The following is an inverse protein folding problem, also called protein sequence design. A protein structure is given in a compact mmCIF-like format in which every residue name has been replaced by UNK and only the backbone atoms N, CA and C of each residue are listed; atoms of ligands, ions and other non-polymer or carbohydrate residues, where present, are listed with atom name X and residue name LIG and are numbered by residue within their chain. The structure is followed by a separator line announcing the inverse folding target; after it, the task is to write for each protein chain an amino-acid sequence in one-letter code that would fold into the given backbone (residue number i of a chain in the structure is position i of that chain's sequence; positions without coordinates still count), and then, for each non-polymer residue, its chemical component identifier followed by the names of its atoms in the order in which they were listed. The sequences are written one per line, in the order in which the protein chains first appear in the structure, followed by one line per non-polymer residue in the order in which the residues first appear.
data_IF_674571704178
#
_entry.id   IF_674571704178
#
_cell.length_a   1.000
_cell.length_b   1.000
_cell.length_c   1.000
_cell.angle_alpha   90.00
_cell.angle_beta   90.00
_cell.angle_gamma   90.00
#
_symmetry.space_group_name_H-M   'P 1'
#
loop_
_entity.id
_entity.type
_entity.pdbx_description
1 polymer ?
#
# COMPACT_ATOMS: atom_id res chain seq x y z
N UNK A 1 53.90 10.73 -5.73
CA UNK A 1 52.69 11.09 -4.44
C UNK A 1 51.97 9.60 -5.55
N UNK A 2 52.02 8.45 -4.61
CA UNK A 2 51.25 7.26 -4.90
C UNK A 2 49.89 7.56 -4.57
N UNK A 3 48.94 7.91 -5.39
CA UNK A 3 47.19 8.03 -4.80
C UNK A 3 47.06 6.66 -3.22
N UNK A 4 46.85 7.39 -2.39
CA UNK A 4 46.62 5.76 -1.29
C UNK A 4 44.83 5.37 -1.89
N UNK A 5 45.08 4.28 -3.00
CA UNK A 5 43.29 3.98 -3.30
C UNK A 5 43.35 2.21 -3.27
N UNK A 6 41.87 1.86 -2.45
CA UNK A 6 41.73 0.50 -1.92
C UNK A 6 41.32 0.05 -3.46
N UNK A 7 41.94 -1.09 -3.71
CA UNK A 7 41.33 -2.03 -4.93
C UNK A 7 40.98 -3.48 -4.77
N UNK A 8 39.84 -3.94 -4.73
CA UNK A 8 39.54 -5.17 -4.55
C UNK A 8 40.26 -6.50 -5.88
N UNK A 9 41.52 -6.06 -5.71
CA UNK A 9 42.06 -7.00 -6.73
C UNK A 9 43.56 -7.83 -6.09
N UNK A 10 43.71 -9.00 -6.21
CA UNK A 10 45.11 -9.52 -6.04
C UNK A 10 46.24 -9.07 -7.19
N UNK A 11 47.07 -8.50 -7.05
CA UNK A 11 47.84 -8.43 -8.28
C UNK A 11 49.29 -9.07 -7.95
N UNK A 12 49.86 -9.38 -7.05
CA UNK A 12 50.32 -10.57 -7.16
C UNK A 12 50.42 -11.39 -5.79
N UNK A 13 50.46 -12.42 -6.07
CA UNK A 13 50.56 -14.02 -4.62
C UNK A 13 51.48 -14.19 -4.06
N UNK A 14 51.39 -13.92 -2.61
CA UNK A 14 52.95 -14.28 -1.94
C UNK A 14 53.71 -15.61 -2.26
N UNK A 15 54.45 -15.56 -2.10
CA UNK A 15 55.81 -16.50 -2.33
C UNK A 15 55.22 -17.58 -1.13
N UNK A 16 55.56 -19.25 -1.17
CA UNK A 16 55.32 -20.24 -0.19
C UNK A 16 56.36 -19.76 0.93
N UNK A 17 55.83 -19.84 1.91
CA UNK A 17 56.53 -19.42 3.47
C UNK A 17 56.79 -18.16 3.87
N UNK A 18 56.08 -16.83 2.96
CA UNK A 18 56.04 -15.76 3.30
C UNK A 18 56.21 -15.59 4.83
N UNK A 19 55.83 -14.87 5.68
CA UNK A 19 55.90 -14.14 6.86
C UNK A 19 54.51 -13.13 6.68
N UNK A 20 53.45 -13.67 7.63
CA UNK A 20 52.11 -13.07 7.79
C UNK A 20 51.98 -12.17 9.00
N UNK A 21 51.73 -10.71 8.82
CA UNK A 21 52.24 -9.91 10.31
C UNK A 21 50.77 -9.20 9.90
N UNK A 22 49.83 -9.25 11.15
CA UNK A 22 48.56 -8.64 11.65
C UNK A 22 49.14 -7.11 10.96
N UNK A 23 47.75 -7.00 10.63
CA UNK A 23 47.62 -4.86 10.82
C UNK A 23 47.59 -4.58 11.94
N UNK A 24 48.41 -4.04 12.69
CA UNK A 24 47.73 -3.10 13.89
C UNK A 24 48.25 -2.16 14.18
N UNK A 25 48.07 -1.07 14.95
CA UNK A 25 47.95 -0.05 15.56
C UNK A 25 47.28 1.31 14.06
N UNK A 26 48.34 2.18 14.05
CA UNK A 26 48.45 3.09 12.85
C UNK A 26 48.52 2.64 11.27
N UNK A 27 48.93 1.91 11.03
CA UNK A 27 48.66 0.76 9.96
C UNK A 27 47.26 0.52 9.99
N UNK A 28 46.37 -0.58 10.68
CA UNK A 28 45.29 -0.16 10.78
C UNK A 28 44.44 0.59 10.40
N UNK A 29 44.75 1.84 11.21
CA UNK A 29 43.91 3.40 11.13
C UNK A 29 43.57 3.77 10.11
N UNK A 30 45.02 3.91 9.25
CA UNK A 30 45.66 4.53 8.00
C UNK A 30 44.84 3.40 6.63
N UNK A 31 44.86 2.33 7.20
CA UNK A 31 43.92 1.34 6.06
C UNK A 31 42.79 1.27 6.20
N UNK A 32 42.14 1.29 7.81
CA UNK A 32 40.20 1.17 7.34
C UNK A 32 40.07 3.13 6.83
N UNK A 33 40.94 4.28 7.13
CA UNK A 33 40.81 5.48 6.74
C UNK A 33 40.34 5.52 5.08
N UNK A 34 41.66 4.59 4.36
CA UNK A 34 41.95 4.66 3.07
C UNK A 34 39.95 4.10 2.83
N UNK A 35 39.62 2.93 3.31
CA UNK A 35 38.48 2.08 3.09
C UNK A 35 37.16 2.87 3.23
N UNK A 36 37.25 3.70 4.59
CA UNK A 36 36.02 4.58 4.67
C UNK A 36 36.26 5.65 3.40
N UNK A 37 36.98 6.15 3.40
CA UNK A 37 37.11 7.17 1.89
C UNK A 37 36.64 6.68 0.67
N UNK A 38 37.15 5.56 0.23
CA UNK A 38 37.14 5.02 -1.11
C UNK A 38 35.49 4.65 -1.29
N UNK A 39 34.94 4.30 -0.04
CA UNK A 39 33.77 3.56 0.51
C UNK A 39 32.63 4.81 0.23
N UNK A 40 33.24 6.06 1.02
CA UNK A 40 32.09 7.55 0.56
C UNK A 40 32.33 8.01 -0.76
N UNK A 41 33.70 8.05 -1.61
CA UNK A 41 34.05 8.50 -2.80
C UNK A 41 33.12 7.94 -3.88
N UNK A 42 33.23 6.42 -3.34
CA UNK A 42 32.92 5.71 -4.65
C UNK A 42 31.33 5.54 -4.80
N UNK A 43 30.44 5.86 -3.79
CA UNK A 43 29.42 5.88 -3.69
C UNK A 43 28.67 7.18 -4.37
N UNK A 44 27.54 7.14 -5.13
CA UNK A 44 26.99 8.38 -6.02
C UNK A 44 25.62 9.27 -4.79
N UNK A 45 25.40 8.34 -3.79
CA UNK A 45 24.88 8.99 -2.57
C UNK A 45 24.91 8.01 -1.33
N UNK A 46 26.25 8.69 -0.58
CA UNK A 46 27.00 7.75 0.07
C UNK A 46 26.12 7.83 1.49
N UNK A 47 25.62 6.87 1.91
CA UNK A 47 24.59 6.75 3.28
C UNK A 47 25.53 6.01 4.58
N UNK A 48 25.98 6.81 5.24
CA UNK A 48 26.23 6.52 6.37
C UNK A 48 25.63 5.38 7.20
N UNK A 49 26.09 4.05 7.55
CA UNK A 49 25.05 2.95 8.43
C UNK A 49 25.99 2.87 9.40
N UNK A 50 27.11 2.90 10.13
CA UNK A 50 27.80 3.13 11.39
C UNK A 50 29.55 3.28 11.25
N UNK A 51 30.06 2.59 12.02
CA UNK A 51 31.83 2.47 11.96
C UNK A 51 32.41 1.04 11.66
N UNK A 52 33.27 0.71 11.44
CA UNK A 52 33.59 -0.76 11.83
C UNK A 52 34.59 -1.36 12.57
N UNK A 53 33.71 -2.70 12.66
CA UNK A 53 34.60 -2.85 14.09
C UNK A 53 35.74 -2.64 14.39
N UNK A 54 36.54 -3.16 13.20
CA UNK A 54 38.02 -3.08 13.73
C UNK A 54 38.71 -1.51 14.06
N UNK A 55 38.09 -0.70 13.82
CA UNK A 55 38.45 0.78 13.97
C UNK A 55 36.93 1.84 13.97
N UNK A 56 36.56 2.10 15.34
CA UNK A 56 35.62 2.84 15.55
C UNK A 56 35.89 4.28 15.01
N UNK A 57 36.89 4.75 14.44
CA UNK A 57 36.64 5.93 14.16
C UNK A 57 36.25 6.19 12.31
N UNK A 58 36.86 4.81 11.77
CA UNK A 58 36.42 4.74 10.56
C UNK A 58 35.25 4.60 10.22
N UNK A 59 34.45 5.75 9.50
CA UNK A 59 32.98 4.99 8.84
C UNK A 59 32.58 4.57 8.05
N UNK A 60 31.41 3.83 8.28
CA UNK A 60 31.42 2.70 6.90
C UNK A 60 29.96 3.41 5.92
N UNK A 61 29.69 3.26 5.16
CA UNK A 61 29.42 4.11 4.19
C UNK A 61 28.85 2.85 3.01
N UNK A 62 27.64 3.42 3.29
CA UNK A 62 26.61 2.09 1.50
C UNK A 62 26.39 3.30 0.44
N UNK A 63 26.02 2.91 -0.38
CA UNK A 63 25.67 3.60 -1.50
C UNK A 63 24.35 3.84 -1.51
N UNK A 64 23.46 4.88 -1.44
CA UNK A 64 22.16 4.56 -1.62
C UNK A 64 21.55 4.88 -2.70
N UNK A 65 22.21 4.48 -3.93
CA UNK A 65 21.74 4.50 -5.19
C UNK A 65 21.61 3.31 -5.42
N UNK A 66 22.38 2.34 -5.17
CA UNK A 66 22.81 0.79 -4.96
C UNK A 66 21.63 0.55 -4.33
N UNK A 67 21.37 0.89 -3.41
CA UNK A 67 20.52 0.59 -1.79
C UNK A 67 19.14 0.45 -2.48
N UNK A 68 18.75 1.71 -2.99
CA UNK A 68 17.15 1.77 -3.52
C UNK A 68 16.83 0.97 -4.50
N UNK A 69 17.99 1.35 -5.82
CA UNK A 69 17.55 0.38 -7.38
C UNK A 69 17.20 -1.06 -6.74
N UNK A 70 17.42 -1.85 -5.48
CA UNK A 70 17.22 -3.53 -5.32
C UNK A 70 16.74 -3.34 -4.25
N UNK A 71 15.93 -4.42 -3.56
CA UNK A 71 15.46 -4.78 -2.52
C UNK A 71 16.71 -5.12 -1.15
N UNK A 72 16.47 -4.71 -0.29
CA UNK A 72 17.48 -4.70 1.10
C UNK A 72 16.14 -5.38 2.28
N UNK A 73 16.80 -6.17 2.85
CA UNK A 73 16.47 -6.58 4.69
C UNK A 73 17.51 -6.53 5.67
N UNK A 74 16.89 -5.55 6.48
CA UNK A 74 17.57 -5.33 7.97
C UNK A 74 17.27 -5.88 8.59
N UNK A 75 17.83 -7.39 9.21
CA UNK A 75 17.41 -8.17 10.33
C UNK A 75 18.22 -8.21 11.29
N UNK A 76 16.96 -8.59 12.42
CA UNK A 76 17.86 -8.58 14.29
C UNK A 76 17.01 -8.67 14.92
N UNK A 77 16.97 -8.92 15.95
CA UNK A 77 16.37 -9.63 17.54
C UNK A 77 15.31 -8.35 17.77
N UNK A 78 14.23 -7.89 18.37
CA UNK A 78 14.08 -6.88 19.08
C UNK A 78 14.60 -6.26 19.52
N UNK A 79 14.99 -5.26 20.03
CA UNK A 79 15.98 -4.09 20.55
C UNK A 79 17.22 -4.28 20.08
N UNK A 80 17.71 -4.46 18.87
CA UNK A 80 18.71 -4.34 18.13
C UNK A 80 19.34 -3.25 17.07
N UNK A 81 18.45 -2.68 17.41
CA UNK A 81 18.42 -0.65 17.00
C UNK A 81 18.43 -1.37 15.65
N UNK A 82 16.82 -1.93 14.60
CA UNK A 82 16.86 -2.25 13.72
C UNK A 82 16.34 -0.89 13.40
N UNK A 83 14.78 -0.68 13.73
CA UNK A 83 14.34 0.58 13.64
C UNK A 83 14.87 1.97 14.00
N UNK A 84 15.79 2.02 14.65
CA UNK A 84 16.89 3.14 14.39
C UNK A 84 18.12 3.21 13.22
N UNK A 85 18.29 2.10 12.93
CA UNK A 85 18.81 1.67 11.76
C UNK A 85 18.28 2.47 10.57
N UNK A 86 17.31 2.30 10.32
CA UNK A 86 16.06 2.51 9.11
C UNK A 86 15.91 3.95 9.64
N UNK A 87 15.61 4.77 10.96
CA UNK A 87 15.39 6.00 10.92
C UNK A 87 16.74 6.69 10.66
N UNK A 88 17.59 6.15 10.71
CA UNK A 88 18.97 7.01 10.31
C UNK A 88 19.52 7.28 8.70
N UNK A 89 19.05 5.59 8.18
CA UNK A 89 18.89 5.65 6.49
C UNK A 89 17.95 7.17 6.18
N UNK A 90 16.76 7.10 6.51
CA UNK A 90 15.71 8.01 6.17
C UNK A 90 16.17 9.17 6.52
N UNK A 91 16.72 9.27 7.71
CA UNK A 91 17.15 10.52 8.06
C UNK A 91 18.31 11.53 7.47
N UNK A 92 19.17 10.99 6.54
CA UNK A 92 20.19 11.03 5.28
C UNK A 92 19.58 10.70 4.16
N UNK A 93 18.60 10.29 3.68
CA UNK A 93 17.89 10.07 2.33
C UNK A 93 17.43 11.19 2.28
N UNK A 94 16.52 11.97 3.71
CA UNK A 94 15.44 12.89 3.49
C UNK A 94 16.38 14.12 2.45
N UNK A 95 17.69 14.15 2.57
CA UNK A 95 18.73 15.08 2.14
C UNK A 95 19.28 15.24 0.92
N UNK A 96 19.05 13.99 0.27
CA UNK A 96 18.94 13.58 -1.31
C UNK A 96 17.33 14.54 -2.25
N UNK A 97 17.91 15.22 -3.61
CA UNK A 97 17.16 15.60 -4.27
C UNK A 97 16.18 15.07 -5.04
N UNK A 98 16.34 13.79 -5.18
CA UNK A 98 15.09 12.83 -5.48
C UNK A 98 14.70 11.66 -4.60
N UNK A 99 14.70 11.74 -2.96
CA UNK A 99 14.10 11.07 -2.57
C UNK A 99 12.52 11.07 -2.62
N UNK A 100 12.30 9.51 -2.85
CA UNK A 100 10.65 9.45 -3.21
C UNK A 100 10.40 7.92 -1.95
N UNK A 101 9.99 8.07 -1.38
CA UNK A 101 9.85 6.76 -0.14
C UNK A 101 8.76 6.91 0.67
N UNK A 102 8.01 5.39 0.79
CA UNK A 102 6.90 5.63 1.39
C UNK A 102 7.32 4.39 2.33
N UNK A 103 7.18 4.49 3.79
CA UNK A 103 7.64 4.15 5.23
C UNK A 103 6.02 4.07 5.40
N UNK A 104 5.63 2.55 5.53
CA UNK A 104 4.51 1.66 6.03
C UNK A 104 4.93 1.40 7.57
N UNK A 105 3.97 2.24 8.75
CA UNK A 105 4.80 1.88 9.98
C UNK A 105 4.15 1.29 10.73
N UNK A 106 4.23 0.26 11.46
CA UNK A 106 3.20 -0.68 11.74
C UNK A 106 2.63 -0.17 13.40
N UNK A 107 3.92 0.27 13.63
CA UNK A 107 3.54 0.72 15.48
C UNK A 107 4.19 1.93 15.71
N UNK A 108 3.86 3.16 14.76
CA UNK A 108 4.13 4.38 14.94
C UNK A 108 5.72 4.73 15.42
N UNK A 109 6.87 3.92 15.30
CA UNK A 109 7.65 4.38 15.47
C UNK A 109 8.25 5.31 14.86
N UNK A 110 8.28 5.94 13.92
CA UNK A 110 8.40 6.74 13.32
C UNK A 110 7.62 8.47 13.17
N UNK A 111 7.11 8.55 13.84
CA UNK A 111 5.82 9.59 14.56
C UNK A 111 6.64 10.91 14.87
N UNK A 112 7.88 11.01 15.47
CA UNK A 112 8.67 11.97 15.75
C UNK A 112 9.93 12.16 14.55
N UNK A 113 9.50 12.22 13.18
CA UNK A 113 10.81 12.48 11.77
C UNK A 113 9.93 13.42 11.62
N UNK A 114 10.14 14.57 11.77
CA UNK A 114 9.63 16.25 11.08
C UNK A 114 10.23 16.14 9.85
N UNK A 115 10.94 15.87 9.25
CA UNK A 115 11.37 15.81 7.90
C UNK A 115 10.46 14.93 6.78
N UNK A 116 9.13 14.03 7.60
CA UNK A 116 8.41 13.42 6.64
C UNK A 116 7.73 13.94 7.16
N UNK A 117 6.17 13.40 5.64
CA UNK A 117 5.29 13.79 5.55
C UNK A 117 4.21 12.79 6.45
N UNK A 118 3.12 12.99 7.41
CA UNK A 118 2.66 11.77 8.06
C UNK A 118 1.48 11.88 7.98
N UNK A 119 1.16 10.49 7.37
CA UNK A 119 -0.44 9.96 7.36
C UNK A 119 -0.46 8.75 8.21
N UNK A 120 -1.76 9.18 8.27
CA UNK A 120 -2.71 7.51 9.03
C UNK A 120 -4.06 7.11 8.42
N UNK A 121 -3.97 6.32 8.68
CA UNK A 121 -5.40 6.03 8.08
C UNK A 121 -6.74 6.49 8.76
N UNK A 122 -7.63 6.86 8.51
CA UNK A 122 -8.87 7.24 9.05
C UNK A 122 -9.30 6.62 9.56
N UNK A 123 -9.84 7.53 11.49
CA UNK A 123 -10.66 6.85 12.52
C UNK A 123 -12.09 7.39 11.78
N UNK A 124 -13.04 6.92 13.35
CA UNK A 124 -14.27 7.63 13.23
C UNK A 124 -13.88 8.90 13.32
N UNK A 125 -13.21 9.85 14.29
CA UNK A 125 -13.12 11.27 14.55
C UNK A 125 -12.91 11.88 13.07
N UNK A 126 -12.50 10.87 12.26
CA UNK A 126 -11.81 12.40 10.77
C UNK A 126 -13.17 12.20 9.88
N UNK A 127 -13.88 11.36 10.17
CA UNK A 127 -14.96 11.55 9.24
C UNK A 127 -16.05 13.13 8.79
N UNK A 128 -15.73 13.92 10.11
CA UNK A 128 -16.22 15.02 10.39
C UNK A 128 -15.33 15.70 10.70
N UNK A 129 -13.88 15.76 10.39
CA UNK A 129 -12.91 16.46 10.83
C UNK A 129 -12.08 17.01 9.57
N UNK A 130 -11.87 17.72 8.77
CA UNK A 130 -11.30 18.22 7.48
C UNK A 130 -9.93 17.94 8.10
N UNK A 131 -9.41 16.57 7.66
CA UNK A 131 -7.99 16.17 8.26
C UNK A 131 -7.65 15.54 7.37
N UNK A 132 -6.01 16.66 6.77
CA UNK A 132 -5.03 16.23 5.59
C UNK A 132 -4.17 15.17 5.75
N UNK A 133 -4.06 14.62 6.39
CA UNK A 133 -2.79 13.81 7.31
C UNK A 133 -3.54 12.19 7.15
N UNK A 134 -4.98 12.58 6.99
CA UNK A 134 -5.87 11.45 7.12
C UNK A 134 -6.18 10.65 5.73
N UNK A 135 -6.14 9.15 5.57
CA UNK A 135 -5.99 8.57 4.53
C UNK A 135 -7.38 8.30 4.61
N UNK A 136 -8.76 8.20 3.92
CA UNK A 136 -9.79 7.40 3.57
C UNK A 136 -9.43 6.16 2.47
N UNK A 137 -9.95 4.68 2.26
CA UNK A 137 -9.70 3.88 1.32
C UNK A 137 -11.02 3.58 1.13
N UNK A 138 -11.89 4.09 0.23
CA UNK A 138 -13.36 3.84 0.19
C UNK A 138 -13.26 2.21 -0.33
N UNK A 139 -14.51 1.31 -0.57
CA UNK A 139 -14.37 0.32 -0.14
C UNK A 139 -14.44 -0.31 -1.85
N UNK A 140 -14.75 1.17 -2.56
CA UNK A 140 -14.79 0.54 -4.82
C UNK A 140 -13.45 0.33 -4.63
N UNK A 141 -12.41 0.77 -4.12
CA UNK A 141 -10.70 0.56 -4.32
C UNK A 141 -10.52 -0.96 -4.00
N UNK A 142 -11.51 -1.79 -3.61
CA UNK A 142 -11.11 -3.02 -3.34
C UNK A 142 -11.17 -3.87 -4.53
N UNK A 143 -10.43 -4.89 -4.74
CA UNK A 143 -10.48 -5.71 -6.08
C UNK A 143 -11.38 -6.55 -5.81
N UNK A 144 -11.92 -7.65 -6.24
CA UNK A 144 -12.53 -8.99 -6.22
C UNK A 144 -12.36 -9.64 -5.04
N UNK A 145 -11.29 -10.05 -5.01
CA UNK A 145 -10.64 -11.59 -4.34
C UNK A 145 -10.49 -10.54 -2.77
N UNK A 146 -10.28 -9.21 -2.39
CA UNK A 146 -10.32 -8.25 -1.33
C UNK A 146 -11.45 -8.38 -1.00
N UNK A 147 -12.58 -8.13 -1.92
CA UNK A 147 -13.92 -7.82 -1.35
C UNK A 147 -14.73 -9.79 -1.18
N UNK A 148 -13.96 -10.75 -1.91
CA UNK A 148 -14.70 -11.75 -1.09
C UNK A 148 -14.26 -12.08 -0.07
N UNK A 149 -12.85 -11.63 0.19
CA UNK A 149 -12.22 -12.15 1.92
C UNK A 149 -13.01 -11.49 2.75
N UNK A 150 -13.43 -10.32 2.50
CA UNK A 150 -13.95 -9.43 3.49
C UNK A 150 -15.81 -9.80 4.32
N UNK A 151 -16.30 -10.33 2.43
CA UNK A 151 -17.97 -10.20 2.50
C UNK A 151 -18.33 -11.67 2.87
N UNK A 152 -17.57 -12.21 1.78
CA UNK A 152 -17.89 -14.20 1.56
C UNK A 152 -17.48 -14.89 2.52
N UNK A 153 -18.46 -16.06 2.96
CA UNK A 153 -18.33 -16.83 4.11
C UNK A 153 -17.74 -18.14 3.01
N UNK A 154 -15.98 -18.29 2.67
CA UNK A 154 -15.71 -19.48 1.80
C UNK A 154 -16.22 -21.05 2.28
N UNK A 155 -16.43 -20.64 3.95
CA UNK A 155 -16.58 -22.55 4.12
C UNK A 155 -18.49 -22.47 4.38
N UNK A 156 -19.24 -22.04 3.57
CA UNK A 156 -20.63 -21.89 3.58
C UNK A 156 -20.84 -22.30 1.92
N UNK A 157 -22.08 -23.64 1.78
CA UNK A 157 -22.53 -24.10 0.76
C UNK A 157 -22.83 -23.50 -0.44
N UNK A 158 -23.22 -21.95 0.06
CA UNK A 158 -23.96 -21.18 -1.14
C UNK A 158 -22.85 -19.96 -1.18
N UNK A 159 -21.06 -20.07 -1.38
CA UNK A 159 -20.11 -19.60 -1.27
C UNK A 159 -20.17 -19.04 -3.01
N UNK A 160 -20.37 -19.87 -4.01
CA UNK A 160 -20.25 -19.57 -4.98
C UNK A 160 -21.62 -18.88 -5.47
N UNK A 161 -22.63 -19.01 -5.44
CA UNK A 161 -23.87 -18.38 -5.48
C UNK A 161 -23.53 -17.06 -5.04
N UNK A 162 -23.23 -16.85 -3.64
CA UNK A 162 -22.83 -15.33 -3.01
C UNK A 162 -21.59 -14.39 -3.88
N UNK A 163 -20.44 -15.32 -4.21
CA UNK A 163 -19.33 -14.56 -4.78
C UNK A 163 -19.66 -14.30 -6.46
N UNK A 164 -20.68 -15.05 -7.53
CA UNK A 164 -21.45 -14.54 -8.44
C UNK A 164 -22.30 -13.32 -8.61
N UNK A 165 -22.62 -13.77 -7.42
CA UNK A 165 -23.56 -12.51 -7.24
C UNK A 165 -23.14 -11.12 -6.80
N UNK A 166 -22.33 -10.95 -5.76
CA UNK A 166 -21.47 -9.82 -5.99
C UNK A 166 -20.54 -9.63 -6.66
N UNK A 167 -19.79 -10.10 -7.47
CA UNK A 167 -19.30 -9.64 -9.34
C UNK A 167 -20.27 -9.12 -10.25
N UNK A 168 -21.53 -9.52 -10.31
CA UNK A 168 -22.11 -9.70 -11.43
C UNK A 168 -22.74 -8.37 -10.77
N UNK A 169 -23.25 -7.89 -9.28
CA UNK A 169 -24.05 -6.52 -9.14
C UNK A 169 -22.76 -5.57 -9.02
N UNK A 170 -21.58 -5.58 -8.85
CA UNK A 170 -20.20 -4.54 -8.78
C UNK A 170 -20.32 -4.15 -10.43
N UNK A 171 -20.15 -5.27 -11.66
CA UNK A 171 -20.15 -5.12 -12.11
C UNK A 171 -20.86 -3.95 -12.72
N UNK A 172 -22.29 -4.44 -12.58
CA UNK A 172 -23.29 -3.71 -13.16
C UNK A 172 -23.51 -2.44 -12.43
N UNK A 173 -23.24 -2.15 -11.33
CA UNK A 173 -22.74 -1.05 -10.32
C UNK A 173 -21.67 0.08 -11.15
N UNK A 174 -20.95 -0.36 -11.42
CA UNK A 174 -19.78 0.10 -12.25
C UNK A 174 -19.80 0.56 -13.29
N UNK A 175 -20.14 -0.22 -14.03
CA UNK A 175 -20.87 0.26 -15.35
C UNK A 175 -22.13 1.53 -15.97
N UNK A 176 -22.80 1.44 -14.56
CA UNK A 176 -23.91 2.53 -15.13
C UNK A 176 -23.15 3.91 -14.11
N UNK A 177 -22.13 3.61 -13.38
CA UNK A 177 -21.21 4.85 -12.33
C UNK A 177 -20.93 5.18 -13.88
N UNK A 178 -20.00 4.77 -14.56
CA UNK A 178 -19.08 5.01 -16.20
C UNK A 178 -20.25 5.48 -17.13
N UNK A 179 -20.89 5.01 -17.11
CA UNK A 179 -22.24 5.67 -17.74
C UNK A 179 -22.66 7.32 -17.29
N UNK A 180 -22.54 7.52 -15.55
CA UNK A 180 -23.00 8.83 -15.59
C UNK A 180 -22.08 9.70 -15.50
N UNK A 181 -20.82 9.18 -15.05
CA UNK A 181 -19.25 10.01 -15.51
C UNK A 181 -19.38 10.73 -16.85
N UNK A 182 -19.80 9.84 -18.02
CA UNK A 182 -19.70 10.33 -19.33
C UNK A 182 -17.85 10.17 -19.65
N UNK A 183 -17.67 8.95 -19.20
CA UNK A 183 -16.17 8.61 -19.14
C UNK A 183 -16.15 7.10 -20.03
N UNK A 184 -16.86 6.95 -21.54
CA UNK A 184 -17.05 5.65 -21.83
C UNK A 184 -15.52 4.71 -22.38
N UNK A 185 -14.45 5.81 -22.43
CA UNK A 185 -12.92 5.39 -22.63
C UNK A 185 -12.66 3.97 -21.64
N UNK A 186 -13.06 4.24 -19.68
CA UNK A 186 -13.10 3.43 -18.98
C UNK A 186 -13.45 2.20 -19.38
N UNK A 187 -14.62 2.10 -20.53
CA UNK A 187 -15.24 0.91 -20.79
C UNK A 187 -13.61 -0.35 -21.65
N UNK A 188 -12.94 0.29 -21.95
CA UNK A 188 -11.46 -0.13 -22.67
C UNK A 188 -11.07 -0.71 -21.52
N UNK A 189 -10.88 -2.38 -21.56
CA UNK A 189 -10.06 -3.03 -20.89
C UNK A 189 -11.02 -2.82 -19.20
N UNK A 190 -12.10 -2.72 -18.90
CA UNK A 190 -12.76 -2.50 -18.26
C UNK A 190 -12.54 -4.49 -17.42
N UNK A 191 -12.59 -4.34 -15.95
CA UNK A 191 -12.86 -5.80 -15.44
C UNK A 191 -13.64 -4.80 -13.95
N UNK A 192 -14.05 -6.14 -13.19
CA UNK A 192 -14.87 -6.25 -12.08
C UNK A 192 -13.42 -5.52 -10.98
N UNK A 193 -12.46 -4.99 -11.60
CA UNK A 193 -11.27 -4.50 -10.53
C UNK A 193 -10.93 -3.47 -11.19
N UNK A 194 -11.45 -2.43 -11.96
CA UNK A 194 -11.65 -1.10 -12.69
C UNK A 194 -11.69 -0.23 -11.02
N UNK A 195 -10.87 0.50 -10.78
CA UNK A 195 -11.54 1.40 -9.82
C UNK A 195 -12.60 2.58 -10.31
N UNK A 196 -13.95 1.96 -10.10
CA UNK A 196 -14.64 2.92 -10.39
C UNK A 196 -15.75 3.43 -9.02
N UNK A 197 -15.63 4.57 -8.63
CA UNK A 197 -17.22 4.71 -7.05
C UNK A 197 -18.35 4.33 -7.79
N UNK A 198 -19.13 3.69 -6.55
CA UNK A 198 -20.59 3.50 -7.01
C UNK A 198 -20.78 3.43 -5.58
N UNK A 199 -22.23 3.48 -5.29
CA UNK A 199 -22.82 3.99 -3.59
C UNK A 199 -23.00 2.29 -3.36
N UNK A 200 -22.35 2.14 -2.14
CA UNK A 200 -22.81 0.68 -1.49
C UNK A 200 -24.20 0.22 -1.34
N UNK A 201 -25.00 1.32 -0.69
CA UNK A 201 -26.34 1.25 -0.50
C UNK A 201 -26.92 0.63 -1.72
N UNK A 202 -26.61 1.37 -3.12
CA UNK A 202 -27.11 0.33 -4.29
C UNK A 202 -26.67 -0.87 -4.24
N UNK A 203 -25.61 -0.73 -4.36
CA UNK A 203 -25.15 -2.88 -4.17
C UNK A 203 -26.20 -3.45 -3.03
N UNK A 204 -26.13 -2.98 -2.00
CA UNK A 204 -26.86 -3.74 -1.23
C UNK A 204 -28.93 -3.89 -1.82
N UNK A 205 -29.14 -3.26 -2.06
CA UNK A 205 -30.29 -2.80 -2.80
C UNK A 205 -30.29 -4.25 -4.14
N UNK A 206 -29.76 -4.40 -5.00
CA UNK A 206 -29.27 -4.97 -5.98
C UNK A 206 -29.54 -6.51 -5.15
N UNK A 207 -28.52 -6.73 -4.48
CA UNK A 207 -28.27 -8.06 -3.82
C UNK A 207 -29.46 -8.79 -2.90
N UNK A 208 -29.93 -7.61 -2.39
CA UNK A 208 -31.55 -7.71 -1.97
C UNK A 208 -32.47 -8.11 -2.46
N UNK A 209 -32.68 -7.44 -3.49
CA UNK A 209 -33.77 -7.25 -4.48
C UNK A 209 -33.31 -8.77 -5.70
N UNK A 210 -32.24 -9.54 -5.82
CA UNK A 210 -31.78 -10.65 -6.41
C UNK A 210 -32.45 -11.96 -5.21
N UNK A 211 -31.94 -11.85 -3.85
CA UNK A 211 -32.28 -12.78 -3.03
C UNK A 211 -33.89 -13.11 -2.50
N UNK A 212 -34.60 -12.03 -3.04
CA UNK A 212 -36.31 -12.09 -2.62
C UNK A 212 -36.64 -12.21 -4.14
N UNK A 213 -35.85 -12.29 -5.17
CA UNK A 213 -36.50 -12.18 -6.51
C UNK A 213 -38.08 -13.49 -6.59
N UNK A 214 -38.67 -13.06 -7.14
CA UNK A 214 -39.62 -13.93 -7.77
C UNK A 214 -39.98 -13.82 -9.27
N UNK A 215 -39.83 -14.88 -9.86
CA UNK A 215 -39.67 -15.10 -11.26
C UNK A 215 -41.54 -15.46 -11.67
N UNK A 216 -42.33 -14.14 -12.65
CA UNK A 216 -43.69 -14.34 -12.92
C UNK A 216 -43.43 -15.78 -14.11
N UNK A 217 -44.26 -16.78 -13.82
CA UNK A 217 -44.32 -17.93 -14.49
C UNK A 217 -45.47 -17.76 -15.90
N UNK A 218 -45.71 -16.45 -16.46
CA UNK A 218 -47.16 -16.45 -17.05
C UNK A 218 -48.04 -17.13 -17.18
N UNK A 219 -48.04 -17.86 -15.46
CA UNK A 219 -49.09 -18.59 -14.78
C UNK A 219 -50.41 -17.69 -14.71
N UNK A 220 -51.94 -18.60 -14.25
CA UNK A 220 -52.29 -17.94 -13.06
C UNK A 220 -53.02 -19.13 -12.15
N UNK A 221 -53.19 -19.08 -10.93
CA UNK A 221 -53.54 -19.74 -10.13
C UNK A 221 -54.92 -20.34 -10.57
N UNK A 222 -55.14 -21.46 -11.10
CA UNK A 222 -56.30 -21.96 -11.39
C UNK A 222 -57.64 -22.49 -10.23
N UNK A 223 -57.28 -22.46 -9.04
CA UNK A 223 -58.10 -22.45 -7.81
C UNK A 223 -57.36 -22.49 -6.69
N UNK A 224 -58.60 -22.43 -5.26
CA UNK A 224 -57.74 -21.92 -3.94
C UNK A 224 -58.03 -20.35 -4.08
N UNK A 225 -57.53 -19.55 -2.99
CA UNK A 225 -57.76 -18.36 -1.78
C UNK A 225 -56.98 -17.51 -3.64
N UNK A 226 -55.96 -17.94 -3.91
CA UNK A 226 -55.44 -16.82 -4.98
C UNK A 226 -55.81 -17.28 -6.71
N UNK A 227 -56.83 -17.86 -6.86
CA UNK A 227 -57.57 -18.07 -8.58
C UNK A 227 -57.27 -16.83 -8.97
N UNK A 228 -56.45 -17.19 -10.31
CA UNK A 228 -56.47 -15.58 -11.14
C UNK A 228 -55.29 -15.17 -10.51
N UNK A 229 -54.44 -14.92 -9.61
CA UNK A 229 -53.52 -13.77 -9.34
C UNK A 229 -52.13 -15.01 -10.34
N UNK A 230 -51.31 -13.99 -10.53
CA UNK A 230 -49.84 -14.58 -10.84
C UNK A 230 -49.62 -15.12 -10.38
N UNK A 231 -48.70 -16.44 -10.82
CA UNK A 231 -47.99 -17.46 -10.47
C UNK A 231 -46.74 -17.37 -10.52
N UNK A 232 -45.84 -16.87 -8.95
CA UNK A 232 -44.57 -17.06 -9.21
C UNK A 232 -44.26 -17.96 -8.55
N UNK A 233 -42.82 -18.11 -9.10
CA UNK A 233 -41.71 -18.93 -8.95
C UNK A 233 -40.87 -18.68 -8.40
N UNK A 234 -39.54 -18.98 -6.90
CA UNK A 234 -38.07 -18.18 -6.77
C UNK A 234 -37.53 -18.58 -7.70
N UNK A 235 -36.48 -17.18 -7.65
CA UNK A 235 -35.42 -17.26 -8.44
C UNK A 235 -34.72 -17.83 -8.40
N UNK A 236 -33.31 -17.90 -8.71
CA UNK A 236 -32.15 -18.98 -8.22
C UNK A 236 -31.60 -18.78 -7.62
N UNK A 237 -30.97 -17.20 -7.16
CA UNK A 237 -30.66 -16.94 -5.80
C UNK A 237 -31.33 -16.77 -4.30
N UNK A 238 -33.22 -16.71 -4.54
CA UNK A 238 -33.85 -16.36 -3.43
C UNK A 238 -33.55 -17.08 -2.60
N UNK A 239 -33.16 -16.92 -1.14
CA UNK A 239 -32.78 -16.89 -0.12
C UNK A 239 -31.61 -17.29 0.26
N UNK A 240 -30.56 -17.24 -1.04
CA UNK A 240 -29.35 -18.24 -0.75
C UNK A 240 -28.31 -16.92 -0.56
N UNK A 241 -28.75 -15.54 -0.34
CA UNK A 241 -27.48 -14.76 -0.40
C UNK A 241 -27.93 -13.96 1.35
N UNK A 242 -28.96 -14.56 2.03
CA UNK A 242 -29.71 -13.85 3.48
C UNK A 242 -28.33 -13.51 4.11
N UNK A 243 -27.15 -14.59 4.38
CA UNK A 243 -26.65 -14.89 5.23
C UNK A 243 -25.50 -13.98 4.97
N UNK A 244 -25.00 -13.23 3.72
CA UNK A 244 -23.98 -12.75 3.05
C UNK A 244 -24.33 -11.53 3.37
N UNK A 245 -25.63 -11.09 2.93
CA UNK A 245 -26.30 -9.45 2.84
C UNK A 245 -26.37 -9.36 4.80
N UNK A 246 -26.60 -10.20 5.86
CA UNK A 246 -26.84 -9.64 6.90
C UNK A 246 -25.08 -9.38 7.26
N UNK A 247 -24.18 -9.81 6.99
CA UNK A 247 -22.69 -9.75 6.83
C UNK A 247 -22.31 -8.71 6.25
N UNK A 248 -22.80 -8.36 5.22
CA UNK A 248 -22.33 -6.97 4.67
C UNK A 248 -22.76 -6.09 4.96
N UNK A 249 -24.42 -6.05 5.81
CA UNK A 249 -24.53 -4.76 6.25
C UNK A 249 -24.48 -4.78 7.58
N UNK A 250 -23.81 -5.55 8.44
CA UNK A 250 -22.56 -5.70 9.78
C UNK A 250 -21.38 -4.87 9.57
N UNK A 251 -20.67 -5.10 8.86
CA UNK A 251 -19.60 -4.69 7.96
C UNK A 251 -19.45 -3.31 7.85
N UNK A 252 -20.61 -2.74 7.08
CA UNK A 252 -21.14 -1.19 6.81
C UNK A 252 -21.30 -0.62 7.90
N UNK A 253 -21.75 -1.19 9.10
CA UNK A 253 -22.08 -0.58 10.16
C UNK A 253 -20.92 -0.98 11.09
N UNK A 254 -19.96 -1.21 11.39
CA UNK A 254 -18.73 -1.63 11.82
C UNK A 254 -17.94 -0.35 11.97
N UNK A 255 -17.64 0.38 13.13
CA UNK A 255 -16.82 1.16 12.76
C UNK A 255 -15.13 1.43 12.75
N UNK A 256 -14.91 -0.13 12.94
CA UNK A 256 -13.50 -0.38 12.81
C UNK A 256 -12.89 0.11 11.04
N UNK A 257 -14.34 -0.11 10.42
CA UNK A 257 -14.28 0.26 8.71
C UNK A 257 -14.77 1.41 8.31
N UNK A 258 -15.22 2.42 9.34
CA UNK A 258 -15.71 3.52 8.98
C UNK A 258 -14.48 4.57 8.15
N UNK A 259 -13.20 3.92 7.83
CA UNK A 259 -12.27 4.92 7.01
C UNK A 259 -12.67 4.16 5.45
N UNK A 260 -13.58 3.03 5.47
CA UNK A 260 -13.28 2.47 3.93
C UNK A 260 -15.40 2.94 3.59
N UNK A 261 -15.92 2.68 4.74
CA UNK A 261 -17.78 2.95 4.31
C UNK A 261 -18.17 4.21 4.68
N UNK A 262 -17.49 4.62 5.73
CA UNK A 262 -18.11 6.34 5.98
C UNK A 262 -17.20 7.30 5.39
N UNK A 263 -16.53 7.70 4.52
CA UNK A 263 -15.69 8.51 3.49
C UNK A 263 -16.66 9.49 3.22
N UNK A 264 -15.93 10.88 3.78
CA UNK A 264 -16.63 11.66 2.87
C UNK A 264 -16.89 12.00 1.33
N UNK A 265 -17.72 12.74 1.48
CA UNK A 265 -18.16 12.98 -0.02
C UNK A 265 -17.48 13.19 -1.07
N UNK A 266 -16.25 13.32 -0.99
CA UNK A 266 -15.24 13.87 -1.85
C UNK A 266 -14.53 12.70 -1.92
N UNK A 267 -14.70 11.87 -1.44
CA UNK A 267 -13.67 10.17 -1.83
C UNK A 267 -15.03 9.31 -2.23
N UNK A 268 -16.14 9.71 -3.11
CA UNK A 268 -17.35 8.89 -3.82
C UNK A 268 -17.39 9.46 -5.00
N UNK A 269 -16.12 10.63 -5.54
CA UNK A 269 -15.78 11.15 -6.81
C UNK A 269 -14.60 10.15 -7.27
N UNK A 270 -15.23 10.30 -8.79
CA UNK A 270 -13.48 9.59 -9.41
C UNK A 270 -12.34 10.46 -9.04
N UNK A 271 -12.84 11.97 -9.02
CA UNK A 271 -11.16 12.70 -8.45
C UNK A 271 -11.03 12.18 -7.48
N UNK A 272 -11.55 11.37 -6.66
CA UNK A 272 -10.55 10.76 -5.11
C UNK A 272 -9.60 10.20 -5.62
N UNK A 273 -9.37 9.39 -6.67
CA UNK A 273 -8.16 8.95 -6.99
C UNK A 273 -6.68 9.76 -7.26
N UNK A 274 -6.63 10.82 -7.98
CA UNK A 274 -6.29 11.57 -7.50
C UNK A 274 -5.65 12.69 -6.64
N UNK A 275 -6.39 12.41 -5.25
CA UNK A 275 -5.89 13.15 -4.30
C UNK A 275 -5.69 11.77 -3.24
N UNK A 276 -5.97 10.52 -3.25
CA UNK A 276 -5.43 9.63 -3.40
C UNK A 276 -3.91 9.01 -3.51
N UNK A 277 -3.50 8.86 -4.97
CA UNK A 277 -2.49 9.51 -5.32
C UNK A 277 -1.32 10.62 -4.83
N UNK A 278 -1.45 11.77 -5.06
CA UNK A 278 -0.91 12.46 -4.51
C UNK A 278 -0.52 12.49 -3.16
N UNK A 279 -1.21 11.99 -2.03
CA UNK A 279 -0.83 11.50 -0.70
C UNK A 279 -0.03 10.23 -0.75
N UNK A 280 -0.30 9.18 -1.43
CA UNK A 280 0.49 7.83 -1.31
C UNK A 280 1.70 8.16 -1.91
N UNK A 281 1.13 9.02 -3.27
CA UNK A 281 2.98 8.85 -4.52
C UNK A 281 3.46 10.54 -4.29
N UNK A 282 2.52 11.64 -4.39
CA UNK A 282 3.03 13.06 -4.58
C UNK A 282 4.46 13.21 -3.65
N UNK A 283 5.24 13.75 -4.36
CA UNK A 283 6.57 14.92 -3.35
C UNK A 283 5.51 15.99 -2.61
N UNK A 284 4.53 15.66 -1.38
CA UNK A 284 4.14 16.48 -1.00
C UNK A 284 4.69 17.43 -0.55
N UNK A 285 3.88 19.09 -0.98
CA UNK A 285 4.01 19.99 -0.11
C UNK A 285 3.99 19.79 1.17
N UNK A 286 4.69 19.57 2.14
CA UNK A 286 5.16 19.69 3.67
C UNK A 286 4.57 21.40 3.93
N UNK A 287 3.29 21.82 3.84
CA UNK A 287 3.00 23.18 5.00
C UNK A 287 4.08 23.54 6.17
N UNK A 288 5.12 24.08 5.92
CA UNK A 288 6.27 24.96 6.21
C UNK A 288 7.16 24.09 6.52
N UNK A 289 7.52 23.05 6.02
CA UNK A 289 8.68 22.42 6.22
C UNK A 289 9.90 21.69 4.73
N UNK A 290 10.77 21.20 4.93
CA UNK A 290 11.83 20.63 3.96
C UNK A 290 10.78 19.57 3.09
N UNK A 291 10.29 19.86 1.74
CA UNK A 291 9.89 18.44 0.85
C UNK A 291 10.83 17.32 0.46
N UNK A 292 11.13 16.39 1.91
CA UNK A 292 12.42 15.47 1.59
C UNK A 292 11.57 14.25 0.92
N UNK A 293 10.84 14.33 0.29
CA UNK A 293 10.19 13.14 -0.50
C UNK A 293 10.09 11.80 0.61
N UNK A 294 9.60 12.15 1.33
CA UNK A 294 9.46 10.99 2.89
C UNK A 294 8.17 11.19 3.25
N UNK A 295 7.49 9.27 3.22
CA UNK A 295 5.99 9.70 3.57
C UNK A 295 5.79 8.43 4.81
N UNK A 296 5.47 8.97 5.73
CA UNK A 296 5.11 8.07 6.75
C UNK A 296 3.46 7.65 6.95
N UNK A 297 3.10 6.23 6.44
CA UNK A 297 1.38 6.03 6.79
C UNK A 297 1.45 5.14 7.79
N UNK A 298 1.32 5.71 9.29
CA UNK A 298 1.12 5.40 10.39
C UNK A 298 -0.56 4.45 10.46
N UNK A 299 0.05 2.59 10.80
CA UNK A 299 -1.26 2.10 10.82
C UNK A 299 -1.15 1.89 12.71
N UNK A 300 -0.94 2.05 13.77
CA UNK A 300 -0.74 1.76 15.18
C UNK A 300 -2.20 1.58 15.62
N UNK A 301 -2.51 2.79 14.91
CA UNK A 301 -3.93 3.19 15.57
C UNK A 301 -5.42 1.63 15.06
N UNK A 302 -4.54 0.99 13.92
CA UNK A 302 -5.46 -0.05 13.54
C UNK A 302 -5.88 -1.12 13.92
N UNK A 303 -6.70 -1.81 14.01
CA UNK A 303 -7.14 -3.17 14.55
C UNK A 303 -6.41 -4.10 13.58
N UNK A 304 -5.60 -5.50 14.63
CA UNK A 304 -5.13 -6.22 14.14
C UNK A 304 -5.89 -7.19 13.11
N UNK A 305 -6.91 -7.44 12.85
CA UNK A 305 -8.04 -8.36 12.04
C UNK A 305 -8.25 -7.45 10.88
N UNK A 306 -8.30 -6.02 10.78
CA UNK A 306 -8.06 -5.73 10.02
C UNK A 306 -6.59 -5.18 9.00
N UNK A 307 -5.46 -4.71 9.39
CA UNK A 307 -4.40 -4.40 9.53
C UNK A 307 -3.92 -4.87 8.31
N UNK A 308 -4.13 -6.59 8.04
CA UNK A 308 -3.60 -7.03 6.82
C UNK A 308 -4.28 -6.70 5.79
N UNK A 309 -5.28 -6.57 5.45
CA UNK A 309 -6.27 -5.97 4.65
C UNK A 309 -5.82 -4.71 4.03
N UNK A 310 -5.90 -3.67 4.76
CA UNK A 310 -5.26 -2.43 4.74
C UNK A 310 -3.74 -2.25 4.15
N UNK A 311 -2.79 -3.10 4.91
CA UNK A 311 -1.67 -3.05 4.38
C UNK A 311 -1.84 -3.01 3.04
N UNK A 312 -2.32 -4.30 2.62
CA UNK A 312 -2.37 -4.67 1.51
C UNK A 312 -2.84 -4.05 0.68
N UNK A 313 -4.16 -3.32 1.00
CA UNK A 313 -4.85 -2.85 -0.15
C UNK A 313 -3.99 -1.25 -0.12
N UNK A 314 -2.90 -0.53 0.44
CA UNK A 314 -2.09 0.50 0.63
C UNK A 314 -0.92 -0.05 -0.34
N UNK A 315 -0.21 -0.67 -0.49
CA UNK A 315 0.70 -1.78 -0.83
C UNK A 315 0.67 -1.66 -2.11
N UNK A 316 -0.80 -2.43 -2.74
CA UNK A 316 -1.42 -2.59 -4.30
C UNK A 316 -1.54 -1.08 -4.92
N UNK A 317 -2.01 -0.06 -4.21
CA UNK A 317 -2.61 0.98 -4.89
C UNK A 317 -0.99 1.94 -4.86
N UNK A 318 -0.11 1.37 -3.90
CA UNK A 318 0.81 2.37 -4.40
C UNK A 318 1.86 1.78 -6.01
N UNK A 319 1.40 0.32 -5.41
CA UNK A 319 2.21 -0.52 -6.83
C UNK A 319 1.55 0.18 -8.07
N UNK A 320 -0.03 -0.17 -8.03
CA UNK A 320 -0.83 0.30 -9.97
C UNK A 320 -0.52 1.35 -10.12
N UNK A 321 -0.56 2.49 -8.90
CA UNK A 321 -0.59 3.92 -9.38
C UNK A 321 0.74 4.39 -10.12
N UNK A 322 2.00 3.98 -9.51
CA UNK A 322 3.32 3.88 -10.33
C UNK A 322 3.69 2.85 -11.21
N UNK A 323 2.74 1.94 -11.63
CA UNK A 323 2.80 0.87 -12.94
C UNK A 323 2.63 1.63 -14.19
N UNK A 324 0.42 2.39 -13.48
CA UNK A 324 0.13 3.02 -14.66
C UNK A 324 0.38 4.51 -15.12
N UNK A 325 0.87 5.36 -13.71
CA UNK A 325 1.50 6.63 -14.60
C UNK A 325 2.48 6.57 -15.64
N UNK A 326 1.67 7.13 -16.53
CA UNK A 326 2.21 8.14 -17.94
C UNK A 326 3.88 8.44 -17.31
N UNK A 327 4.64 8.90 -18.23
CA UNK A 327 5.81 9.68 -17.90
C UNK A 327 5.15 10.84 -18.11
N UNK A 328 5.54 11.74 -17.49
CA UNK A 328 5.45 13.12 -17.75
C UNK A 328 5.57 14.09 -19.28
N UNK A 329 4.74 14.72 -19.64
CA UNK A 329 5.08 15.45 -20.73
C UNK A 329 6.35 16.04 -21.98
N UNK A 330 7.29 16.23 -20.05
CA UNK A 330 8.61 16.42 -20.72
C UNK A 330 9.66 15.55 -20.83
N UNK A 331 9.17 14.22 -20.50
CA UNK A 331 9.64 13.23 -20.79
C UNK A 331 10.59 12.52 -19.38
N UNK A 332 10.15 13.36 -18.50
CA UNK A 332 10.44 12.94 -17.52
C UNK A 332 10.27 11.74 -16.69
N UNK A 333 11.53 10.81 -16.26
CA UNK A 333 11.72 9.67 -16.20
C UNK A 333 11.02 9.29 -14.97
N UNK A 334 10.28 8.46 -14.74
CA UNK A 334 9.46 8.16 -14.07
C UNK A 334 10.11 7.98 -12.53
N UNK A 335 9.79 8.37 -11.65
CA UNK A 335 10.71 8.71 -10.35
C UNK A 335 9.80 7.31 -8.99
N UNK A 336 11.55 6.47 -9.40
CA UNK A 336 11.03 5.07 -8.45
C UNK A 336 10.70 4.93 -7.33
N UNK A 337 9.33 4.61 -6.56
CA UNK A 337 9.34 4.66 -5.51
C UNK A 337 9.72 3.33 -4.69
N UNK A 338 10.72 3.80 -3.30
CA UNK A 338 11.05 2.71 -2.31
C UNK A 338 10.15 2.78 -1.44
N UNK A 339 9.57 1.78 -1.31
CA UNK A 339 8.36 1.38 0.18
C UNK A 339 9.49 0.55 1.19
N UNK A 340 9.37 0.94 2.34
CA UNK A 340 10.21 0.45 3.35
C UNK A 340 8.80 0.13 4.47
N UNK A 341 9.04 -1.50 4.54
CA UNK A 341 8.12 -2.37 5.11
C UNK A 341 8.94 -2.43 6.66
N UNK A 342 8.24 -1.66 7.84
CA UNK A 342 8.62 -2.34 9.23
C UNK A 342 7.78 -3.07 9.70
N UNK A 343 8.34 -4.62 9.97
CA UNK A 343 7.93 -5.86 10.15
C UNK A 343 7.44 -6.78 9.61
N UNK A 344 8.43 -6.91 8.67
CA UNK A 344 8.01 -7.59 7.37
C UNK A 344 6.99 -8.36 7.22
N UNK A 345 7.34 -9.12 8.45
CA UNK A 345 7.09 -11.00 8.72
C UNK A 345 5.70 -11.09 8.97
#
# INVERSE_FOLDING_TARGET
QRKNTFTRAVFSLPEINRLVFPIEEKSLEDFMGILSASSKTDAVAPLKVGTYTLDGKASAYIDGDKLFQKHAALLGSTGSGKSFTVASILEQSAQLPHANIVVLDLHGEYSSMKFASHYRIAGIGDIKAKNDSAIFLPFWLLTYDEMQSVFVDRSGDNAPNQSLALMDSVIEMKRAAISTLGKPELLEGFTVDTPVPYRLDDLVKSLDDKNDEAIDTGETYASGPRKGQPKTEKGPLNGKLSRFLIRLKTKMNDRRYAFMYQAPEEYEAYEALHVLANKLLGTGNVQGGINSGIKIIDFSEMPSDILPLVVGLVGRLIYQIQFWSSPGEDGDARHPIVIVCDEAH
#
